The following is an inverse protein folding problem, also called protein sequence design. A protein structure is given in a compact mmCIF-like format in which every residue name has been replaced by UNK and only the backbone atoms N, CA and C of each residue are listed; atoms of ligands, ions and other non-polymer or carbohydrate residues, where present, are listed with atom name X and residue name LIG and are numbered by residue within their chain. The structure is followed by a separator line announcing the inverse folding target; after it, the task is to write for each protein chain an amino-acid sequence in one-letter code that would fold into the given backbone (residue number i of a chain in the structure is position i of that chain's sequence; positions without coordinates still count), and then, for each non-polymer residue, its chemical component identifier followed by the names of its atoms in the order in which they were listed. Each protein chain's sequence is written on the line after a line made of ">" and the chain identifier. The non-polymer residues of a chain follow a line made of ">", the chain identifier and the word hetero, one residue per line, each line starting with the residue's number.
data_IF_778968567183
#
_entry.id   IF_778968567183
#
_cell.length_a   1.000
_cell.length_b   1.000
_cell.length_c   1.000
_cell.angle_alpha   90.00
_cell.angle_beta   90.00
_cell.angle_gamma   90.00
#
_symmetry.space_group_name_H-M   'P 1'
#
loop_
_entity.id
_entity.type
_entity.pdbx_description
1 polymer ?
#
# COMPACT_ATOMS: atom_id res chain seq x y z
N UNK A 1 9.37 27.64 16.48
CA UNK A 1 9.40 27.42 14.86
C UNK A 1 9.07 26.09 14.21
N UNK A 2 8.44 25.64 13.24
CA UNK A 2 8.23 24.78 12.42
C UNK A 2 9.58 23.42 12.80
N UNK A 3 10.16 24.29 12.57
CA UNK A 3 11.54 22.86 12.69
C UNK A 3 11.59 22.62 14.33
N UNK A 4 11.70 23.01 15.47
CA UNK A 4 11.42 22.90 16.56
C UNK A 4 10.44 21.62 16.99
N UNK A 5 9.42 21.85 16.31
CA UNK A 5 8.00 20.60 16.28
C UNK A 5 8.60 19.62 15.47
N UNK A 6 9.45 19.87 14.32
CA UNK A 6 9.73 18.76 13.62
C UNK A 6 10.93 17.95 14.35
N UNK A 7 11.36 18.05 14.81
CA UNK A 7 12.88 17.91 15.42
C UNK A 7 11.84 17.10 16.76
N UNK A 8 10.92 17.57 17.63
CA UNK A 8 10.55 17.11 19.06
C UNK A 8 9.76 15.65 18.25
N UNK A 9 8.72 15.97 17.42
CA UNK A 9 8.03 15.05 16.49
C UNK A 9 8.96 13.36 16.57
N UNK A 10 10.14 14.32 15.69
CA UNK A 10 11.25 12.89 15.37
C UNK A 10 11.71 12.28 16.48
N UNK A 11 11.88 13.07 17.55
CA UNK A 11 12.47 12.59 18.81
C UNK A 11 11.53 11.20 19.43
N UNK A 12 9.89 11.75 19.17
CA UNK A 12 9.49 11.27 20.22
C UNK A 12 9.20 9.57 18.69
N UNK A 13 9.45 9.92 17.59
CA UNK A 13 9.23 8.72 16.73
C UNK A 13 10.50 7.66 17.14
N UNK A 14 12.11 8.37 17.14
CA UNK A 14 12.95 7.08 17.40
C UNK A 14 12.27 6.76 18.83
N UNK A 15 12.62 7.55 19.68
CA UNK A 15 11.39 6.80 21.20
C UNK A 15 10.92 5.09 21.01
N UNK A 16 9.82 5.78 20.20
CA UNK A 16 8.58 5.03 19.87
C UNK A 16 9.65 3.76 18.88
N UNK A 17 10.50 3.69 18.36
CA UNK A 17 11.05 2.83 17.33
C UNK A 17 11.95 2.32 18.35
N UNK A 18 12.42 2.75 18.80
CA UNK A 18 13.78 2.23 20.13
C UNK A 18 12.71 1.45 21.12
N UNK A 19 11.76 1.56 21.71
CA UNK A 19 10.95 1.27 22.43
C UNK A 19 10.40 -0.43 22.00
N UNK A 20 9.94 -0.18 20.81
CA UNK A 20 9.72 -1.17 19.85
C UNK A 20 9.87 -2.20 19.72
N UNK A 21 11.53 -2.03 19.16
CA UNK A 21 12.53 -3.00 19.05
C UNK A 21 13.21 -3.42 20.61
N UNK A 22 13.18 -2.66 21.76
CA UNK A 22 13.41 -3.58 23.12
C UNK A 22 12.18 -4.67 23.67
N UNK A 23 11.10 -4.11 23.20
CA UNK A 23 10.30 -5.21 23.50
C UNK A 23 9.93 -6.40 22.75
N UNK A 24 10.76 -6.15 21.41
CA UNK A 24 10.74 -7.29 20.26
C UNK A 24 9.36 -7.40 19.51
N UNK A 25 9.56 -8.14 18.75
CA UNK A 25 8.62 -8.67 17.20
C UNK A 25 7.15 -8.56 17.88
N UNK A 26 7.26 -9.19 18.52
CA UNK A 26 5.80 -10.02 18.75
C UNK A 26 5.03 -9.59 19.83
N UNK A 27 5.57 -8.98 20.55
CA UNK A 27 4.80 -8.39 21.42
C UNK A 27 4.58 -6.29 21.42
N UNK A 28 5.82 -6.13 20.59
CA UNK A 28 5.25 -4.73 19.51
C UNK A 28 4.19 -4.61 18.83
N UNK A 29 4.26 -6.08 18.26
CA UNK A 29 2.45 -6.08 17.30
C UNK A 29 1.45 -6.24 17.89
N UNK A 30 2.18 -7.15 18.80
CA UNK A 30 0.47 -7.47 19.87
C UNK A 30 -0.20 -5.98 20.94
N UNK A 31 1.04 -5.27 21.83
CA UNK A 31 1.11 -4.17 22.24
C UNK A 31 0.43 -3.07 20.90
N UNK A 32 1.02 -2.94 19.99
CA UNK A 32 0.54 -1.75 19.09
C UNK A 32 -0.81 -2.08 18.76
N UNK A 33 -1.30 -3.40 18.56
CA UNK A 33 -2.70 -4.14 17.92
C UNK A 33 -3.80 -3.43 18.99
N UNK A 34 -3.26 -3.93 20.23
CA UNK A 34 -4.84 -3.82 21.24
C UNK A 34 -4.68 -2.18 21.62
N UNK A 35 -3.40 -1.44 21.69
CA UNK A 35 -3.85 -0.03 21.98
C UNK A 35 -4.60 0.48 21.05
N UNK A 36 -4.29 0.47 19.56
CA UNK A 36 -4.84 0.57 18.54
C UNK A 36 -6.15 0.50 18.20
N UNK A 37 -6.52 -0.96 18.59
CA UNK A 37 -8.21 -1.72 18.78
C UNK A 37 -8.94 -0.66 19.83
N UNK A 38 -8.05 -0.46 21.22
CA UNK A 38 -8.71 0.02 22.08
C UNK A 38 -9.40 1.60 21.65
N UNK A 39 -8.48 2.29 21.64
CA UNK A 39 -8.38 3.86 21.57
C UNK A 39 -8.99 4.27 20.34
N UNK A 40 -8.34 3.51 18.93
CA UNK A 40 -8.80 3.93 18.02
C UNK A 40 -10.12 4.19 17.71
N UNK A 41 -11.38 3.72 17.89
CA UNK A 41 -12.32 3.92 17.85
C UNK A 41 -12.99 4.76 18.43
N UNK A 42 -12.67 5.42 19.44
CA UNK A 42 -12.11 6.98 19.93
C UNK A 42 -11.62 8.33 19.17
N UNK A 43 -10.89 7.61 18.14
CA UNK A 43 -10.67 8.86 16.98
C UNK A 43 -11.20 9.52 15.85
N UNK A 44 -11.39 10.79 16.19
CA UNK A 44 -12.26 11.80 14.93
C UNK A 44 -11.97 10.77 13.49
N UNK A 45 -11.17 10.35 12.93
CA UNK A 45 -11.03 9.65 11.28
C UNK A 45 -11.93 8.61 11.70
N UNK A 46 -12.70 7.78 12.97
CA UNK A 46 -13.07 6.55 12.43
C UNK A 46 -14.56 6.88 12.24
N UNK A 47 -14.88 8.16 12.33
CA UNK A 47 -16.13 8.80 11.96
C UNK A 47 -16.37 8.52 10.65
N UNK A 48 -14.94 8.86 9.49
CA UNK A 48 -15.01 8.40 7.93
C UNK A 48 -14.95 7.56 7.64
N UNK A 49 -14.42 6.30 8.20
CA UNK A 49 -14.32 4.67 8.28
C UNK A 49 -15.95 4.09 8.45
N UNK A 50 -17.01 4.74 9.38
CA UNK A 50 -18.17 4.32 9.76
C UNK A 50 -18.84 4.73 8.61
N UNK A 51 -19.02 6.10 7.89
CA UNK A 51 -19.68 6.35 6.98
C UNK A 51 -19.51 5.55 5.49
N UNK A 52 -17.95 5.39 5.44
CA UNK A 52 -17.74 4.72 4.18
C UNK A 52 -18.25 3.37 4.32
N UNK A 53 -18.22 2.62 5.39
CA UNK A 53 -18.65 1.07 5.92
C UNK A 53 -20.23 1.14 5.15
N UNK A 54 -20.50 2.32 5.66
CA UNK A 54 -21.94 1.91 5.40
C UNK A 54 -22.65 2.52 4.04
N UNK A 55 -21.91 3.73 3.71
CA UNK A 55 -22.13 3.82 2.17
C UNK A 55 -21.74 2.40 0.99
N UNK A 56 -21.00 1.38 1.48
CA UNK A 56 -20.33 0.22 1.05
C UNK A 56 -21.67 -1.15 1.21
N UNK A 57 -21.47 -1.35 2.37
CA UNK A 57 -22.62 -2.50 2.74
C UNK A 57 -24.16 -1.71 3.73
N UNK A 58 -24.20 -0.81 3.50
CA UNK A 58 -25.30 -0.60 3.60
C UNK A 58 -25.66 -0.45 5.29
N UNK A 59 -26.65 0.76 6.12
CA UNK A 59 -26.70 0.96 7.00
C UNK A 59 -26.51 -0.14 8.01
N UNK A 60 -27.45 -1.54 7.54
CA UNK A 60 -27.36 -2.09 9.21
C UNK A 60 -26.60 -3.20 8.93
N UNK A 61 -25.40 -2.61 8.79
CA UNK A 61 -23.65 -3.18 8.48
C UNK A 61 -23.39 -2.73 9.75
N UNK A 62 -22.69 -3.92 11.01
CA UNK A 62 -22.74 -3.70 11.93
C UNK A 62 -21.09 -3.07 12.04
N UNK A 63 -20.70 -1.86 12.04
CA UNK A 63 -19.59 -1.22 12.02
C UNK A 63 -18.63 -0.92 13.24
N UNK A 64 -19.29 -1.09 14.86
CA UNK A 64 -18.94 -1.31 15.99
C UNK A 64 -18.04 -3.16 16.09
N UNK A 65 -18.18 -3.93 15.67
CA UNK A 65 -17.81 -5.18 15.50
C UNK A 65 -16.59 -4.83 14.51
N UNK A 66 -16.62 -4.25 13.36
CA UNK A 66 -15.69 -4.02 12.25
C UNK A 66 -14.35 -3.40 12.30
N UNK A 67 -14.62 -2.18 12.80
CA UNK A 67 -13.89 -0.82 13.44
C UNK A 67 -12.86 -0.72 14.27
N UNK A 68 -13.00 -2.02 15.56
CA UNK A 68 -11.61 -2.23 16.20
C UNK A 68 -10.85 -3.33 15.31
N UNK A 69 -11.08 -4.23 14.56
CA UNK A 69 -10.66 -4.88 13.69
C UNK A 69 -10.00 -3.82 12.70
N UNK A 70 -10.32 -2.73 12.10
CA UNK A 70 -9.63 -2.27 11.30
C UNK A 70 -8.11 -1.86 12.08
N UNK A 71 -8.65 -0.90 12.74
CA UNK A 71 -7.94 -0.49 14.54
C UNK A 71 -6.70 -1.42 14.70
N UNK A 72 -6.84 -2.33 15.15
CA UNK A 72 -6.30 -3.65 15.47
C UNK A 72 -5.15 -4.27 14.45
N UNK A 73 -5.78 -4.58 13.12
CA UNK A 73 -4.64 -4.21 11.65
C UNK A 73 -3.66 -3.15 11.44
N UNK A 74 -4.57 -1.97 11.67
CA UNK A 74 -3.56 -0.64 11.64
C UNK A 74 -2.53 -0.55 12.84
N UNK A 75 -2.54 -0.90 13.88
CA UNK A 75 -1.82 -1.29 15.17
C UNK A 75 -0.71 -1.88 14.92
N UNK A 76 -1.11 -3.57 14.71
CA UNK A 76 -0.13 -4.21 13.84
C UNK A 76 0.69 -3.73 12.85
N UNK A 77 0.40 -3.00 11.99
CA UNK A 77 1.23 -2.45 10.91
C UNK A 77 1.98 -1.58 11.40
N UNK A 78 1.96 -0.68 12.38
CA UNK A 78 2.78 0.20 12.93
C UNK A 78 3.20 -0.19 14.01
N UNK A 79 2.98 -1.70 15.22
CA UNK A 79 4.11 -2.66 15.71
C UNK A 79 5.20 -3.52 14.66
N UNK A 80 4.80 -3.61 13.72
CA UNK A 80 5.79 -4.58 12.57
C UNK A 80 6.50 -3.47 12.18
N UNK A 81 6.62 -2.12 11.59
CA UNK A 81 7.28 -1.01 10.98
C UNK A 81 9.06 -1.33 11.72
N UNK A 82 8.85 -0.95 12.49
CA UNK A 82 10.51 -1.00 13.24
C UNK A 82 11.49 -2.22 12.94
N UNK A 83 10.65 -3.00 12.76
CA UNK A 83 11.21 -4.36 12.22
C UNK A 83 11.92 -5.01 10.97
N UNK A 84 11.13 -3.77 9.81
CA UNK A 84 11.39 -4.05 8.24
C UNK A 84 12.30 -4.57 8.09
N UNK A 85 13.71 -3.85 7.89
CA UNK A 85 15.07 -4.65 8.43
C UNK A 85 15.81 -5.15 8.71
N UNK A 86 15.02 -5.68 10.34
CA UNK A 86 15.45 -6.63 11.36
C UNK A 86 15.40 -7.96 11.12
N UNK A 87 13.87 -8.54 10.36
CA UNK A 87 13.67 -9.92 10.02
C UNK A 87 14.83 -10.14 9.27
N UNK A 88 15.31 -11.21 9.30
CA UNK A 88 16.08 -12.06 8.24
C UNK A 88 15.30 -12.38 6.77
N UNK A 89 15.90 -12.92 6.05
CA UNK A 89 14.87 -13.08 4.75
C UNK A 89 14.17 -14.57 5.31
N UNK A 90 15.17 -15.41 6.28
CA UNK A 90 14.27 -16.51 6.44
C UNK A 90 13.04 -16.38 7.30
N UNK A 91 13.41 -15.52 8.32
CA UNK A 91 11.98 -15.17 8.95
C UNK A 91 11.17 -14.40 8.15
N UNK A 92 11.27 -13.28 7.01
CA UNK A 92 10.56 -12.97 6.10
C UNK A 92 9.76 -13.80 5.25
N UNK A 93 10.53 -14.80 5.34
CA UNK A 93 10.04 -15.83 3.38
C UNK A 93 8.74 -16.73 4.61
N UNK A 94 9.03 -17.21 5.81
CA UNK A 94 8.59 -17.93 6.71
C UNK A 94 6.79 -17.33 7.62
N UNK A 95 6.82 -15.97 6.77
CA UNK A 95 5.51 -14.83 7.12
C UNK A 95 5.03 -15.18 5.68
N UNK A 96 5.10 -15.84 5.03
CA UNK A 96 4.26 -15.22 3.22
C UNK A 96 4.13 -16.21 2.60
N UNK A 97 2.89 -16.45 2.32
CA UNK A 97 2.32 -17.08 1.30
C UNK A 97 2.23 -16.55 0.07
N UNK A 98 2.76 -16.97 -1.03
CA UNK A 98 2.19 -16.44 -2.23
C UNK A 98 1.75 -17.56 -3.24
N UNK A 99 0.62 -17.05 -3.63
CA UNK A 99 0.04 -17.45 -4.71
C UNK A 99 0.09 -16.87 -6.09
N UNK A 100 -0.13 -17.19 -7.37
CA UNK A 100 -0.34 -16.51 -8.27
C UNK A 100 1.27 -16.06 -8.54
N UNK A 101 2.22 -16.68 -8.49
CA UNK A 101 3.53 -16.43 -8.89
C UNK A 101 4.03 -16.46 -10.64
N UNK A 102 3.05 -17.43 -10.64
CA UNK A 102 3.03 -17.62 -11.69
C UNK A 102 2.74 -16.71 -13.27
N UNK A 103 1.68 -16.08 -12.72
CA UNK A 103 1.52 -14.33 -13.37
C UNK A 103 2.67 -13.76 -13.86
N UNK A 104 3.49 -13.51 -13.14
CA UNK A 104 4.39 -12.75 -13.21
C UNK A 104 5.98 -13.49 -13.80
N UNK A 105 5.91 -14.61 -13.84
CA UNK A 105 7.39 -15.68 -14.14
C UNK A 105 7.94 -15.58 -15.07
N UNK A 106 6.76 -15.06 -16.64
CA UNK A 106 7.49 -14.66 -17.60
C UNK A 106 7.47 -13.43 -17.83
N UNK A 107 7.46 -12.01 -17.17
CA UNK A 107 7.98 -10.99 -16.87
C UNK A 107 9.39 -11.40 -16.06
N UNK A 108 9.32 -11.78 -15.00
CA UNK A 108 10.72 -12.10 -14.24
C UNK A 108 11.66 -12.83 -15.82
N UNK A 109 11.43 -13.71 -16.42
CA UNK A 109 12.31 -14.28 -17.40
C UNK A 109 12.94 -13.74 -18.73
N UNK A 110 12.25 -12.90 -19.31
CA UNK A 110 12.13 -12.27 -19.94
C UNK A 110 12.58 -10.54 -19.44
N UNK A 111 12.51 -10.54 -18.04
CA UNK A 111 13.43 -9.39 -17.44
C UNK A 111 12.55 -7.63 -18.63
N UNK A 112 11.01 -8.22 -18.38
CA UNK A 112 10.05 -7.23 -18.97
C UNK A 112 9.81 -6.10 -17.42
N UNK A 113 9.31 -5.23 -17.44
CA UNK A 113 8.99 -4.45 -16.47
C UNK A 113 7.50 -4.69 -16.53
N UNK A 114 6.66 -4.77 -15.56
CA UNK A 114 5.58 -4.20 -14.73
C UNK A 114 4.82 -3.32 -13.94
N UNK A 115 3.49 -3.15 -13.87
CA UNK A 115 3.02 -2.37 -12.60
C UNK A 115 2.77 -3.07 -11.94
N UNK A 116 2.98 -2.75 -10.82
CA UNK A 116 2.09 -3.34 -9.71
C UNK A 116 1.55 -2.57 -8.74
N UNK A 117 -0.04 -2.95 -8.41
CA UNK A 117 -0.19 -2.44 -7.79
C UNK A 117 -1.26 -3.18 -6.67
N UNK A 118 -1.33 -2.10 -5.43
CA UNK A 118 -1.82 -2.61 -4.22
C UNK A 118 -2.79 -1.69 -3.47
N UNK A 119 -3.38 -2.32 -2.33
CA UNK A 119 -4.43 -1.15 -2.04
C UNK A 119 -3.37 -1.40 -0.53
N UNK A 120 -3.85 -0.47 0.73
CA UNK A 120 -3.15 -0.06 2.37
C UNK A 120 -4.07 -1.16 3.16
N UNK A 121 -3.56 -2.83 2.53
CA UNK A 121 -4.01 -4.15 3.28
C UNK A 121 -3.10 -4.67 3.84
N UNK A 122 -3.40 -5.25 5.21
CA UNK A 122 -2.57 -5.57 5.74
C UNK A 122 -0.82 -4.77 6.43
N UNK A 123 0.12 -5.84 5.78
CA UNK A 123 1.43 -4.72 5.77
C UNK A 123 2.04 -4.33 4.85
N UNK A 124 1.64 -3.78 3.55
CA UNK A 124 2.01 -3.70 2.34
C UNK A 124 3.54 -3.19 2.78
N UNK A 125 4.21 -2.59 3.63
CA UNK A 125 5.56 -2.83 3.28
C UNK A 125 6.44 -3.67 3.25
N UNK A 126 6.10 -4.59 4.17
CA UNK A 126 6.63 -6.08 4.57
C UNK A 126 6.51 -7.31 2.79
N UNK A 127 5.37 -6.67 2.24
CA UNK A 127 4.90 -7.61 0.91
C UNK A 127 6.01 -6.82 -0.36
N UNK A 128 5.87 -5.66 -0.13
CA UNK A 128 6.73 -4.72 -1.11
C UNK A 128 8.31 -5.23 -0.77
N UNK A 129 8.66 -5.52 0.43
CA UNK A 129 10.34 -6.03 0.73
C UNK A 129 9.92 -7.57 0.18
N UNK A 130 8.84 -8.46 0.28
CA UNK A 130 9.27 -9.65 0.04
C UNK A 130 9.38 -9.78 -1.85
N UNK A 131 8.56 -8.63 -2.35
CA UNK A 131 8.44 -8.79 -3.39
C UNK A 131 9.85 -8.69 -4.03
N UNK A 132 10.61 -7.39 -3.79
CA UNK A 132 11.53 -6.87 -4.00
C UNK A 132 12.76 -7.64 -3.70
N UNK A 133 13.06 -8.55 -3.20
CA UNK A 133 13.97 -9.39 -2.72
C UNK A 133 13.73 -10.74 -3.75
N UNK A 134 12.67 -10.77 -4.37
CA UNK A 134 12.37 -11.76 -5.93
C UNK A 134 12.30 -10.98 -7.08
N UNK A 135 12.16 -9.99 -6.76
CA UNK A 135 11.94 -8.52 -8.35
C UNK A 135 13.52 -7.46 -7.56
N UNK A 136 14.47 -7.36 -7.82
CA UNK A 136 15.34 -6.50 -6.80
C UNK A 136 15.39 -5.06 -7.91
N UNK A 137 14.96 -5.05 -9.13
CA UNK A 137 14.00 -3.87 -9.99
C UNK A 137 13.25 -3.43 -10.10
N UNK A 138 12.62 -2.44 -8.92
CA UNK A 138 11.43 -1.96 -8.40
C UNK A 138 11.76 -0.72 -8.01
N UNK A 139 10.62 0.54 -8.80
CA UNK A 139 10.25 1.80 -8.27
C UNK A 139 9.45 1.76 -7.49
N UNK A 140 9.24 2.30 -5.95
CA UNK A 140 8.15 2.18 -5.23
C UNK A 140 7.70 3.89 -5.52
N UNK A 141 6.61 3.93 -5.54
CA UNK A 141 6.06 5.08 -5.66
C UNK A 141 5.13 5.54 -4.11
N UNK A 142 5.47 6.70 -3.82
CA UNK A 142 5.32 7.00 -1.96
C UNK A 142 4.97 8.13 -1.63
N UNK A 143 4.21 8.32 -0.85
CA UNK A 143 4.18 9.84 -0.02
C UNK A 143 5.24 10.34 0.82
N UNK A 144 5.37 11.79 0.72
CA UNK A 144 6.53 12.24 1.96
C UNK A 144 5.92 12.32 2.92
N UNK A 145 6.27 11.89 4.12
CA UNK A 145 6.08 12.66 4.85
C UNK A 145 6.04 13.79 5.50
N UNK A 146 5.03 14.63 6.52
CA UNK A 146 5.21 16.20 6.50
C UNK A 146 6.37 16.36 7.21
N UNK A 147 6.84 15.66 8.19
CA UNK A 147 8.31 16.13 8.65
C UNK A 147 9.47 15.16 8.43
N UNK A 148 10.15 16.17 7.78
CA UNK A 148 11.50 15.58 6.65
C UNK A 148 12.58 14.34 7.70
N UNK A 149 12.28 14.71 9.08
CA UNK A 149 13.26 14.19 9.68
C UNK A 149 12.81 12.61 9.93
N UNK A 150 11.46 12.55 10.05
CA UNK A 150 10.62 11.23 10.13
C UNK A 150 10.89 10.52 8.51
N UNK A 151 10.24 11.55 7.47
CA UNK A 151 10.62 10.96 6.00
C UNK A 151 11.92 9.81 5.34
N UNK A 152 13.00 10.68 6.43
CA UNK A 152 14.28 10.24 6.13
C UNK A 152 14.62 8.77 6.61
N UNK A 153 13.99 8.89 8.29
CA UNK A 153 13.80 7.70 8.64
C UNK A 153 12.88 6.55 8.17
N UNK A 154 12.00 6.84 7.69
CA UNK A 154 10.89 6.28 6.92
C UNK A 154 11.50 5.24 5.05
N UNK A 155 11.80 6.74 4.66
CA UNK A 155 12.77 5.98 3.70
C UNK A 155 14.01 4.65 3.70
N UNK A 156 15.17 5.52 4.73
CA UNK A 156 16.37 4.18 5.30
C UNK A 156 15.58 2.91 6.19
N UNK A 157 14.59 2.84 6.27
CA UNK A 157 14.14 1.42 7.05
C UNK A 157 13.67 0.92 5.99
N UNK A 158 12.63 1.54 4.47
CA UNK A 158 12.17 0.98 3.32
C UNK A 158 13.72 0.72 2.21
N UNK A 159 14.39 1.25 2.18
CA UNK A 159 15.87 1.16 1.24
C UNK A 159 16.56 0.15 1.73
N UNK A 160 16.29 -0.97 2.39
CA UNK A 160 17.20 -2.06 2.22
C UNK A 160 17.99 -2.91 0.77
N UNK A 161 17.13 -2.95 -0.12
CA UNK A 161 17.78 -3.23 -1.17
C UNK A 161 18.07 -2.20 -2.01
N UNK A 162 19.26 -1.81 -2.53
CA UNK A 162 20.05 -1.03 -3.30
C UNK A 162 19.64 -0.35 -4.60
N UNK A 163 18.70 -1.77 -4.99
CA UNK A 163 18.45 -1.71 -6.48
C UNK A 163 16.94 -1.06 -6.43
N UNK A 164 16.21 -0.83 -5.98
CA UNK A 164 15.11 -0.39 -5.35
C UNK A 164 14.80 0.83 -5.13
N UNK A 165 14.31 2.14 -5.66
CA UNK A 165 14.19 3.05 -6.17
C UNK A 165 12.59 3.63 -5.27
N UNK A 166 12.88 4.41 -4.10
CA UNK A 166 11.70 5.05 -3.45
C UNK A 166 11.54 6.76 -4.50
N UNK A 167 10.56 6.91 -4.75
CA UNK A 167 10.02 8.21 -5.65
C UNK A 167 8.81 8.54 -5.02
N UNK A 168 9.24 10.12 -4.99
CA UNK A 168 8.48 10.75 -4.10
C UNK A 168 6.89 10.68 -5.24
N UNK A 169 5.88 10.74 -4.80
CA UNK A 169 4.52 11.23 -5.24
C UNK A 169 4.88 12.93 -5.73
N UNK A 170 4.65 12.83 -6.69
CA UNK A 170 4.19 14.78 -7.37
C UNK A 170 5.29 15.40 -8.39
N UNK A 171 5.28 16.24 -8.76
CA UNK A 171 6.55 16.92 -9.62
C UNK A 171 7.80 16.75 -9.02
N UNK A 172 7.87 16.42 -8.11
CA UNK A 172 9.70 16.49 -7.34
C UNK A 172 10.02 15.01 -7.83
N UNK A 173 9.02 13.69 -8.18
CA UNK A 173 9.12 12.19 -8.37
C UNK A 173 9.77 12.14 -9.56
N UNK A 174 8.65 12.81 -10.30
CA UNK A 174 7.84 13.07 -12.12
C UNK A 174 9.22 12.89 -13.10
N UNK A 175 10.70 13.31 -12.67
CA UNK A 175 11.39 12.63 -13.46
C UNK A 175 12.41 11.81 -13.08
N UNK A 176 12.51 11.29 -11.50
CA UNK A 176 13.07 10.13 -10.98
C UNK A 176 11.95 8.36 -11.90
N UNK A 177 10.72 9.34 -11.71
CA UNK A 177 10.07 7.76 -12.45
C UNK A 177 9.99 7.70 -13.90
N UNK A 178 10.24 8.81 -14.65
CA UNK A 178 11.06 8.55 -16.29
C UNK A 178 12.04 7.86 -16.43
N UNK A 179 13.17 8.39 -15.38
CA UNK A 179 14.14 7.52 -15.36
C UNK A 179 14.09 6.15 -14.92
N UNK A 180 13.64 6.40 -13.96
CA UNK A 180 13.14 4.18 -13.55
C UNK A 180 12.71 3.27 -14.97
N UNK A 181 11.56 4.18 -15.79
CA UNK A 181 10.89 3.65 -16.62
C UNK A 181 11.77 3.38 -17.68
N UNK A 182 12.63 4.39 -17.92
CA UNK A 182 14.09 4.17 -19.53
C UNK A 182 14.93 3.20 -18.91
N UNK A 183 15.16 2.76 -17.75
CA UNK A 183 16.05 1.59 -17.41
C UNK A 183 14.82 0.25 -16.73
N UNK A 184 14.12 0.25 -17.27
CA UNK A 184 13.19 -1.06 -16.97
C UNK A 184 12.73 -1.16 -15.41
N UNK A 185 12.92 -0.59 -14.72
CA UNK A 185 12.00 -0.61 -13.38
C UNK A 185 10.31 -0.93 -13.87
N UNK A 186 10.19 -2.31 -12.71
CA UNK A 186 8.81 -2.50 -12.57
C UNK A 186 8.49 -1.44 -11.70
N UNK A 187 6.98 -0.41 -11.70
CA UNK A 187 6.92 0.47 -10.79
C UNK A 187 5.47 -0.15 -9.85
N UNK A 188 5.91 -0.26 -8.44
CA UNK A 188 4.62 -0.64 -7.09
C UNK A 188 4.11 0.74 -6.89
N UNK A 189 2.86 1.25 -6.88
CA UNK A 189 1.88 1.63 -5.82
C UNK A 189 0.70 1.06 -5.49
N UNK A 190 0.44 1.86 -4.47
CA UNK A 190 -0.92 2.30 -3.53
C UNK A 190 -1.57 2.93 -4.61
N UNK A 191 -2.96 2.40 -4.90
CA UNK A 191 -3.97 3.04 -6.21
C UNK A 191 -5.30 3.40 -5.41
N UNK A 192 -5.27 2.88 -3.89
CA UNK A 192 -6.79 2.86 -3.26
C UNK A 192 -7.22 4.14 -2.61
N UNK A 193 -6.03 5.17 -2.40
CA UNK A 193 -6.54 6.36 -1.67
C UNK A 193 -7.41 7.39 -2.41
N UNK A 194 -8.11 8.36 -1.85
CA UNK A 194 -8.63 9.24 -2.86
C UNK A 194 -7.48 10.01 -3.56
N UNK A 195 -8.08 10.77 -4.83
CA UNK A 195 -7.13 11.74 -4.96
C UNK A 195 -8.04 12.76 -5.70
N UNK A 196 -7.77 14.01 -5.12
CA UNK A 196 -8.24 15.21 -5.81
C UNK A 196 -8.10 15.60 -6.70
N UNK A 197 -7.60 15.36 -7.52
CA UNK A 197 -6.89 15.59 -8.93
C UNK A 197 -7.01 14.27 -9.88
N UNK A 198 -7.33 13.07 -9.36
CA UNK A 198 -8.14 12.24 -9.83
C UNK A 198 -9.03 12.53 -10.90
N UNK A 199 -9.48 10.89 -11.47
CA UNK A 199 -10.67 11.09 -12.43
C UNK A 199 -12.15 10.25 -11.50
N UNK A 200 -13.62 10.89 -12.11
CA UNK A 200 -14.51 10.11 -10.91
C UNK A 200 -14.87 8.82 -11.60
N UNK A 201 -14.44 7.51 -10.82
CA UNK A 201 -15.02 6.17 -11.13
C UNK A 201 -15.42 5.59 -10.17
N UNK A 202 -16.80 4.62 -11.29
CA UNK A 202 -17.16 3.87 -9.72
C UNK A 202 -16.21 2.75 -8.58
N UNK A 203 -16.60 3.35 -8.08
CA UNK A 203 -15.45 2.26 -6.73
C UNK A 203 -17.04 1.73 -5.78
N UNK A 204 -17.40 0.39 -5.57
CA UNK A 204 -18.81 -0.42 -4.74
C UNK A 204 -19.70 0.18 -5.25
N UNK A 205 -19.96 0.69 -6.69
CA UNK A 205 -20.87 1.42 -7.02
C UNK A 205 -21.32 2.67 -6.63
N UNK A 206 -20.04 3.44 -6.25
CA UNK A 206 -20.53 5.01 -5.96
C UNK A 206 -19.42 5.92 -6.76
N UNK A 207 -19.79 7.10 -6.90
CA UNK A 207 -18.47 7.90 -7.65
C UNK A 207 -17.60 8.32 -6.76
N UNK A 208 -16.51 7.99 -7.10
CA UNK A 208 -15.08 8.00 -6.39
C UNK A 208 -14.17 8.57 -6.78
N UNK A 209 -13.10 9.67 -6.46
CA UNK A 209 -11.91 10.10 -7.19
C UNK A 209 -10.90 9.49 -6.90
N UNK A 210 -10.55 8.86 -8.10
CA UNK A 210 -9.65 7.66 -8.15
C UNK A 210 -8.16 8.43 -9.02
N UNK A 211 -7.06 7.83 -8.21
CA UNK A 211 -5.97 8.09 -8.94
C UNK A 211 -5.24 7.39 -10.19
N UNK A 212 -5.50 7.63 -11.33
CA UNK A 212 -5.08 7.96 -12.89
C UNK A 212 -3.65 7.48 -13.51
N UNK A 213 -2.57 7.28 -12.39
CA UNK A 213 -1.02 7.61 -12.71
C UNK A 213 -0.88 6.17 -13.78
N UNK A 214 -1.42 4.87 -12.63
CA UNK A 214 -1.31 3.72 -13.30
C UNK A 214 -1.77 3.44 -14.63
N UNK A 215 -3.09 3.43 -15.09
CA UNK A 215 -3.42 3.35 -16.59
C UNK A 215 -3.08 3.97 -17.21
N UNK A 216 -2.16 5.99 -17.16
CA UNK A 216 -1.89 6.59 -17.62
C UNK A 216 -0.21 6.08 -18.20
N UNK A 217 0.83 5.49 -17.26
CA UNK A 217 1.80 4.91 -17.18
C UNK A 217 1.55 3.43 -18.27
N UNK A 218 0.67 2.73 -17.86
CA UNK A 218 0.54 1.75 -18.93
C UNK A 218 0.15 1.98 -20.32
N UNK A 219 -0.47 2.78 -20.78
CA UNK A 219 -1.15 3.43 -21.57
C UNK A 219 0.01 3.92 -22.54
N UNK A 220 1.12 4.61 -21.61
CA UNK A 220 2.14 5.55 -22.22
C UNK A 220 3.35 4.55 -22.81
N UNK A 221 4.01 3.70 -21.90
CA UNK A 221 5.01 2.83 -22.01
C UNK A 221 4.57 1.15 -21.99
N UNK A 222 3.24 0.74 -22.31
CA UNK A 222 2.88 -0.68 -22.57
C UNK A 222 3.67 -1.38 -21.38
N UNK A 223 3.22 -0.73 -20.12
CA UNK A 223 3.54 -2.23 -19.16
C UNK A 223 2.08 -2.78 -18.82
N UNK A 224 2.42 -3.94 -18.17
CA UNK A 224 1.04 -4.50 -17.79
C UNK A 224 1.18 -4.56 -16.66
N UNK A 225 -0.33 -4.58 -16.31
CA UNK A 225 -0.92 -4.36 -14.82
C UNK A 225 -0.70 -5.23 -14.06
N UNK A 226 -0.43 -5.87 -12.98
CA UNK A 226 -0.49 -6.77 -12.24
C UNK A 226 -1.28 -6.12 -10.73
N UNK A 227 -2.73 -6.82 -10.39
CA UNK A 227 -2.98 -6.56 -8.80
C UNK A 227 -2.18 -7.63 -8.72
N UNK A 228 -1.72 -7.03 -6.91
CA UNK A 228 -1.30 -7.94 -6.02
C UNK A 228 -2.29 -7.31 -4.26
N UNK A 229 -2.70 -8.75 -3.76
CA UNK A 229 -3.61 -8.95 -2.96
C UNK A 229 -2.96 -8.90 -1.71
N UNK A 230 -3.28 -8.50 -0.86
CA UNK A 230 -2.29 -8.90 0.79
C UNK A 230 -3.45 -8.92 1.59
N UNK A 231 -3.90 -9.85 2.44
CA UNK A 231 -3.93 -10.75 3.37
C UNK A 231 -3.61 -11.05 4.35
N UNK A 232 -4.06 -10.18 5.61
CA UNK A 232 -3.16 -11.14 6.89
C UNK A 232 -4.36 -12.20 7.56
N UNK A 233 -3.87 -12.99 7.67
CA UNK A 233 -4.57 -14.56 7.58
C UNK A 233 -4.50 -14.56 9.36
N UNK A 234 -3.31 -14.66 10.41
CA UNK A 234 -3.30 -14.45 11.59
C UNK A 234 -2.24 -13.70 12.23
N UNK A 235 -2.11 -12.79 12.94
CA UNK A 235 -0.46 -12.17 13.62
C UNK A 235 -0.09 -11.34 12.43
N UNK A 236 1.09 -11.45 12.05
CA UNK A 236 2.12 -11.34 11.32
C UNK A 236 2.52 -12.03 10.19
N UNK A 237 1.05 -13.16 10.21
CA UNK A 237 1.48 -13.99 8.64
C UNK A 237 0.38 -13.98 7.30
N UNK A 238 1.09 -13.74 6.92
CA UNK A 238 0.21 -12.83 5.25
C UNK A 238 0.27 -14.15 4.34
N UNK A 239 -0.72 -14.15 3.17
CA UNK A 239 -0.91 -14.53 1.75
C UNK A 239 -0.91 -12.94 1.02
N UNK A 240 -0.01 -13.35 0.36
CA UNK A 240 -0.03 -12.46 -1.18
C UNK A 240 -0.09 -13.45 -2.46
N UNK A 241 -1.09 -12.36 -2.88
CA UNK A 241 -1.81 -13.23 -4.26
C UNK A 241 -1.75 -12.24 -5.48
N UNK A 242 -0.73 -12.89 -6.09
CA UNK A 242 -0.67 -11.80 -7.59
C UNK A 242 -1.44 -12.30 -8.42
N UNK A 243 -2.53 -11.46 -9.18
CA UNK A 243 -3.72 -11.96 -9.71
C UNK A 243 -3.50 -11.68 -11.25
N UNK A 244 -4.25 -12.24 -12.16
CA UNK A 244 -3.48 -12.33 -13.81
C UNK A 244 -3.33 -10.79 -13.98
N UNK A 245 -2.69 -10.80 -15.11
CA UNK A 245 -2.48 -9.09 -15.74
C UNK A 245 -4.07 -8.64 -16.31
N UNK A 246 -4.09 -7.32 -15.83
CA UNK A 246 -5.22 -6.69 -16.34
C UNK A 246 -5.57 -6.35 -18.00
N UNK A 247 -6.21 -7.67 -18.42
CA UNK A 247 -6.31 -7.08 -20.57
C UNK A 247 -7.01 -6.12 -19.91
N UNK A 248 -6.72 -5.17 -21.24
CA UNK A 248 -7.31 -4.32 -21.72
C UNK A 248 -6.51 -3.93 -22.99
N UNK A 249 -7.91 -3.30 -24.27
CA UNK A 249 -7.13 -3.22 -25.65
C UNK A 249 -7.40 -2.10 -25.80
N UNK A 250 -6.41 -1.17 -26.18
CA UNK A 250 -6.09 0.54 -26.28
C UNK A 250 -7.52 0.88 -27.59
N UNK A 251 -8.17 1.92 -27.60
CA UNK A 251 -8.68 2.77 -28.40
C UNK A 251 -7.84 3.93 -29.18
N UNK A 252 -9.06 4.65 -29.62
CA UNK A 252 -8.48 6.29 -30.10
C UNK A 252 -8.44 6.66 -29.21
N UNK A 253 -9.48 6.70 -28.29
CA UNK A 253 -9.40 7.32 -27.54
C UNK A 253 -9.29 7.52 -25.68
N UNK A 254 -7.99 8.00 -25.47
CA UNK A 254 -7.16 7.73 -24.73
C UNK A 254 -7.94 8.39 -23.05
N UNK A 255 -8.68 8.96 -22.92
CA UNK A 255 -9.45 9.41 -21.83
C UNK A 255 -10.01 8.59 -21.43
N UNK A 256 -10.98 8.23 -22.05
CA UNK A 256 -11.81 6.63 -22.19
C UNK A 256 -11.10 5.64 -21.94
N UNK A 257 -9.71 5.14 -22.65
CA UNK A 257 -9.15 4.10 -22.00
C UNK A 257 -8.73 4.62 -20.57
N UNK A 258 -8.41 5.50 -19.99
CA UNK A 258 -7.45 5.88 -18.91
C UNK A 258 -9.09 5.33 -17.78
N UNK A 259 -10.03 5.96 -18.34
CA UNK A 259 -11.82 5.34 -17.43
C UNK A 259 -11.85 4.40 -17.38
N UNK A 260 -11.75 3.55 -18.23
CA UNK A 260 -12.42 1.85 -18.65
C UNK A 260 -10.91 0.95 -17.46
N UNK A 261 -9.65 1.26 -18.03
CA UNK A 261 -8.73 0.58 -17.04
C UNK A 261 -8.63 0.97 -15.59
N UNK A 262 -9.32 2.04 -15.34
CA UNK A 262 -9.47 2.34 -13.37
C UNK A 262 -10.61 1.82 -13.37
N UNK A 263 -11.55 1.37 -13.70
CA UNK A 263 -13.00 1.02 -13.76
C UNK A 263 -12.49 -0.53 -13.88
N UNK A 264 -11.56 -1.11 -14.20
CA UNK A 264 -11.31 -2.82 -14.25
C UNK A 264 -9.90 -2.86 -13.26
N UNK A 265 -9.47 -1.81 -12.46
CA UNK A 265 -8.88 -1.65 -11.34
C UNK A 265 -10.24 -2.05 -10.04
N UNK A 266 -10.76 -0.82 -10.25
CA UNK A 266 -11.55 -1.26 -9.23
C UNK A 266 -12.50 -2.35 -8.81
N UNK A 267 -13.19 -2.62 -9.83
CA UNK A 267 -13.16 -4.34 -10.29
C UNK A 267 -12.86 -5.02 -9.23
N UNK A 268 -11.56 -5.18 -9.29
CA UNK A 268 -10.72 -6.40 -9.13
C UNK A 268 -10.23 -5.91 -7.73
N UNK A 269 -10.21 -4.77 -6.65
CA UNK A 269 -10.49 -4.78 -4.98
C UNK A 269 -11.61 -5.49 -4.75
N UNK A 270 -12.57 -5.33 -5.48
CA UNK A 270 -13.86 -5.91 -5.05
C UNK A 270 -14.03 -7.14 -4.53
N UNK A 271 -13.60 -8.36 -4.89
CA UNK A 271 -13.74 -9.79 -4.60
C UNK A 271 -12.90 -10.45 -3.63
N UNK A 272 -13.86 -10.35 -2.34
CA UNK A 272 -13.84 -10.92 -1.34
C UNK A 272 -13.49 -10.04 0.16
N UNK A 273 -14.84 -10.28 1.07
CA UNK A 273 -14.95 -9.48 1.66
C UNK A 273 -14.53 -9.65 3.14
N UNK A 274 -13.38 -10.24 3.00
CA UNK A 274 -12.52 -10.54 3.80
C UNK A 274 -11.35 -9.95 4.48
N UNK A 275 -11.03 -9.00 3.67
CA UNK A 275 -10.12 -7.87 3.99
C UNK A 275 -10.56 -6.46 4.38
N UNK A 276 -10.41 -6.64 5.54
CA UNK A 276 -11.17 -4.74 5.96
C UNK A 276 -10.16 -4.18 5.33
N UNK A 277 -10.07 -3.23 4.41
CA UNK A 277 -9.13 -1.76 4.23
C UNK A 277 -8.59 -0.80 4.74
N UNK A 278 -7.71 -0.22 5.24
CA UNK A 278 -7.75 0.77 5.74
C UNK A 278 -7.89 2.27 5.06
N UNK A 279 -8.36 1.90 3.76
CA UNK A 279 -8.46 2.87 2.50
C UNK A 279 -9.84 3.51 3.15
N UNK A 280 -10.74 2.34 3.51
CA UNK A 280 -12.48 3.12 4.30
C UNK A 280 -12.53 3.94 4.97
N UNK A 281 -10.70 4.59 5.99
CA UNK A 281 -10.91 5.29 6.41
C UNK A 281 -10.77 6.68 5.77
N UNK A 282 -9.95 6.66 4.40
CA UNK A 282 -9.10 7.77 3.47
C UNK A 282 -9.73 8.58 2.65
N UNK A 283 -11.23 7.50 2.75
CA UNK A 283 -12.22 8.63 1.75
C UNK A 283 -13.07 8.99 2.10
N UNK A 284 -12.82 10.19 2.50
CA UNK A 284 -14.00 11.26 2.45
C UNK A 284 -14.04 13.04 1.40
#
# INVERSE_FOLDING_TARGET
>A
SKKIKHFIEYIFFKLFIGTMKIIGFKNSVAFCGYVARVLGPYIGVTKIAERNLNKVFGEKFDTKKIIPKIWDNFGKYIGEFPFINELSDQQMNSMFTMEGIENVKDYQKNKKPFLLFLAHQANWDFVIRHITDIYPKFAIIYRKANNPYVDNEILRTRSRNPNVLMIAKGPSGAKGLVRAIKNGYSIAMLVDQKMNDGIEVPFFGKPAMTANAIAKLSLQYNYPIIPCQLIRIKESNFKAILHPEIKYQPTSNKENDVYNIILLINQTHLPERRGVCWTLIQHS
#
